data_IF_002516800118
#
_entry.id   IF_002516800118
#
_cell.length_a   1.000
_cell.length_b   1.000
_cell.length_c   1.000
_cell.angle_alpha   90.00
_cell.angle_beta   90.00
_cell.angle_gamma   90.00
#
_symmetry.space_group_name_H-M   'P 1'
#
loop_
_entity.id
_entity.type
_entity.pdbx_description
1 polymer ?
#
# COMPACT_ATOMS: atom_id res chain seq x y z
N UNK A 1 2.50 4.62 1.72
CA UNK A 1 3.74 4.55 0.83
C UNK A 1 3.66 5.89 -0.55
N UNK A 2 4.76 5.89 -1.19
CA UNK A 2 4.73 6.84 -2.31
C UNK A 2 3.61 6.39 -3.47
N UNK A 3 3.31 7.36 -3.77
CA UNK A 3 2.52 6.69 -5.03
C UNK A 3 1.56 5.59 -5.31
N UNK A 4 1.34 5.34 -4.14
CA UNK A 4 -0.42 3.85 -4.19
C UNK A 4 -0.91 4.58 -3.17
N UNK A 5 -2.08 3.99 -3.51
CA UNK A 5 -3.26 4.09 -2.35
C UNK A 5 -3.80 2.60 -2.06
N UNK A 6 -3.77 1.93 -0.42
CA UNK A 6 -4.48 0.96 -0.38
C UNK A 6 -6.09 0.94 0.62
N UNK A 7 -6.90 -0.34 0.54
CA UNK A 7 -7.76 -0.38 1.03
C UNK A 7 -7.81 -0.01 2.25
N UNK A 8 -8.62 0.87 2.93
CA UNK A 8 -8.45 0.94 4.83
C UNK A 8 -9.02 -0.27 5.34
N UNK A 9 -7.82 -0.06 6.15
CA UNK A 9 -8.04 -1.33 7.20
C UNK A 9 -9.01 -1.11 8.45
N UNK A 10 -8.23 0.12 9.01
CA UNK A 10 -8.63 0.69 10.26
C UNK A 10 -10.53 1.46 10.11
N UNK A 11 -10.78 2.02 9.44
CA UNK A 11 -12.22 2.54 8.64
C UNK A 11 -12.49 2.44 7.69
N UNK A 12 -12.83 0.98 7.05
CA UNK A 12 -13.47 0.77 5.68
C UNK A 12 -14.41 1.53 5.62
N UNK A 13 -14.63 1.97 4.32
CA UNK A 13 -16.00 2.10 3.71
C UNK A 13 -16.94 1.04 3.60
N UNK A 14 -16.78 0.13 3.41
CA UNK A 14 -17.55 -1.48 3.36
C UNK A 14 -16.80 -2.87 3.57
N UNK A 15 -17.51 -3.81 3.75
CA UNK A 15 -16.96 -4.79 4.27
C UNK A 15 -15.74 -5.34 3.06
N UNK A 16 -16.21 -5.11 1.65
CA UNK A 16 -15.31 -5.81 0.90
C UNK A 16 -13.89 -4.91 0.06
N UNK A 17 -14.08 -3.83 1.43
CA UNK A 17 -13.00 -2.90 1.57
C UNK A 17 -12.26 -3.74 2.50
N UNK A 18 -12.19 -3.77 3.56
CA UNK A 18 -11.94 -4.45 4.95
C UNK A 18 -11.77 -5.68 4.36
N UNK A 19 -11.47 -6.61 3.63
CA UNK A 19 -11.45 -7.84 3.51
C UNK A 19 -10.15 -7.69 2.15
N UNK A 20 -9.92 -6.38 1.18
CA UNK A 20 -8.99 -6.49 0.33
C UNK A 20 -7.78 -5.56 1.14
N UNK A 21 -7.85 -4.97 2.51
CA UNK A 21 -6.95 -4.12 2.88
C UNK A 21 -6.34 -5.44 3.73
N UNK A 22 -7.09 -6.19 4.60
CA UNK A 22 -6.73 -7.31 5.25
C UNK A 22 -5.47 -8.20 4.17
N UNK A 23 -5.83 -8.23 3.24
CA UNK A 23 -4.90 -9.07 2.15
C UNK A 23 -4.09 -8.01 1.72
N UNK A 24 -4.01 -6.97 1.66
CA UNK A 24 -2.94 -6.34 1.27
C UNK A 24 -1.71 -6.60 2.06
N UNK A 25 -2.44 -5.96 3.48
CA UNK A 25 -1.88 -5.73 5.11
C UNK A 25 -0.44 -6.83 5.32
N UNK A 26 -1.43 -8.52 4.75
CA UNK A 26 -0.34 -9.66 5.23
C UNK A 26 0.19 -9.63 4.07
N UNK A 27 -0.07 -9.79 2.77
CA UNK A 27 1.06 -9.65 1.35
C UNK A 27 2.18 -8.41 2.01
N UNK A 28 1.51 -7.61 2.50
CA UNK A 28 2.94 -6.42 2.64
C UNK A 28 3.56 -6.72 3.59
N UNK A 29 3.27 -7.98 4.82
CA UNK A 29 4.50 -8.20 5.75
C UNK A 29 4.84 -9.11 5.58
N UNK A 30 4.18 -9.99 4.58
CA UNK A 30 4.89 -11.24 4.09
C UNK A 30 6.12 -10.56 2.84
N UNK A 31 6.13 -10.05 2.13
CA UNK A 31 7.21 -9.10 1.68
C UNK A 31 8.25 -8.70 1.93
N UNK A 32 7.93 -8.21 3.40
CA UNK A 32 9.09 -7.15 4.26
C UNK A 32 9.59 -8.49 4.76
N UNK A 33 9.31 -9.25 4.83
CA UNK A 33 9.88 -10.90 6.18
C UNK A 33 11.04 -11.17 5.87
N UNK A 34 11.12 -10.73 4.24
CA UNK A 34 12.99 -11.19 3.61
C UNK A 34 13.98 -10.26 3.70
N UNK A 35 13.64 -8.98 4.19
CA UNK A 35 14.30 -8.04 4.47
C UNK A 35 13.63 -6.87 3.17
N UNK A 36 14.12 -5.69 3.82
CA UNK A 36 13.87 -4.10 2.95
C UNK A 36 14.58 -3.10 3.34
N UNK A 37 14.61 -2.42 2.57
CA UNK A 37 14.95 -0.84 2.77
C UNK A 37 14.16 0.20 2.76
N UNK A 38 13.89 1.25 2.95
CA UNK A 38 13.09 2.20 3.45
C UNK A 38 13.96 3.33 2.11
N UNK A 39 13.52 4.30 1.26
CA UNK A 39 14.15 5.20 0.68
C UNK A 39 12.84 6.39 0.71
N UNK A 40 13.21 7.74 0.38
CA UNK A 40 12.47 9.28 0.70
C UNK A 40 12.45 9.04 2.05
N UNK A 41 11.05 10.06 2.75
CA UNK A 41 10.88 10.53 3.76
C UNK A 41 10.59 11.68 3.52
N UNK A 42 9.56 12.55 2.70
CA UNK A 42 9.11 13.66 2.30
C UNK A 42 7.92 13.77 3.27
N UNK A 43 7.34 14.86 3.95
CA UNK A 43 5.74 15.00 4.41
C UNK A 43 5.27 14.99 3.25
N UNK A 44 3.41 14.27 3.38
CA UNK A 44 2.46 14.93 2.88
C UNK A 44 1.94 16.10 3.23
N UNK A 45 0.65 16.92 2.81
CA UNK A 45 -0.04 17.55 3.57
C UNK A 45 -0.48 17.67 4.62
N UNK A 46 -0.49 16.55 5.07
CA UNK A 46 -1.39 15.69 6.26
C UNK A 46 -0.11 15.34 7.46
N UNK A 47 1.42 15.69 6.98
CA UNK A 47 2.07 15.51 7.97
C UNK A 47 2.81 14.05 8.01
N UNK A 48 2.21 13.04 6.81
CA UNK A 48 2.49 11.51 6.73
C UNK A 48 4.13 11.50 6.25
N UNK A 49 4.67 10.78 6.59
CA UNK A 49 5.93 10.20 5.76
C UNK A 49 5.93 9.34 4.97
N UNK A 50 6.00 9.85 3.72
CA UNK A 50 5.66 8.80 2.41
C UNK A 50 7.42 8.57 2.13
N UNK A 51 7.35 7.01 2.02
CA UNK A 51 8.49 5.72 1.49
C UNK A 51 8.35 5.33 0.41
N UNK A 52 8.76 5.37 -0.33
CA UNK A 52 9.36 3.79 -1.31
C UNK A 52 10.09 2.70 -0.02
N UNK A 53 9.46 1.59 -0.42
CA UNK A 53 10.12 0.22 0.10
C UNK A 53 10.70 -0.74 -1.34
N UNK A 54 12.05 -1.02 -0.49
CA UNK A 54 12.53 -1.66 -1.87
C UNK A 54 13.13 -3.12 -0.95
N UNK A 55 12.37 -3.99 -1.52
CA UNK A 55 12.35 -5.56 -1.16
C UNK A 55 13.98 -6.11 -1.48
N UNK A 56 14.28 -7.08 -0.33
CA UNK A 56 15.58 -7.61 -0.66
C UNK A 56 15.90 -8.30 -2.02
N UNK A 57 14.75 -8.32 -3.04
CA UNK A 57 14.93 -8.95 -4.62
C UNK A 57 15.42 -7.64 -5.36
N UNK A 58 14.98 -6.94 -4.81
CA UNK A 58 15.19 -5.10 -5.52
C UNK A 58 13.94 -4.76 -5.86
N UNK A 59 12.60 -5.23 -5.98
CA UNK A 59 11.61 -5.21 -6.23
C UNK A 59 11.21 -3.93 -5.26
N UNK A 60 10.23 -2.67 -5.99
CA UNK A 60 9.58 -2.23 -4.87
C UNK A 60 7.71 -2.69 -4.68
N UNK A 61 7.91 -2.67 -3.42
CA UNK A 61 6.51 -3.14 -2.65
C UNK A 61 5.51 -2.74 -2.87
N UNK A 62 5.63 -1.60 -3.52
CA UNK A 62 4.38 -0.92 -3.92
C UNK A 62 3.59 -1.37 -5.26
N UNK A 63 4.85 -1.60 -6.07
CA UNK A 63 4.72 -1.79 -7.37
C UNK A 63 4.28 -3.57 -7.68
N UNK A 64 4.77 -3.82 -6.09
CA UNK A 64 3.95 -5.64 -6.13
C UNK A 64 2.80 -5.62 -5.58
N UNK A 65 1.95 -4.46 -4.76
CA UNK A 65 1.09 -4.70 -4.39
C UNK A 65 0.10 -4.25 -5.45
N UNK A 66 0.54 -3.09 -6.14
CA UNK A 66 -0.43 -2.99 -7.38
C UNK A 66 -0.43 -3.80 -8.47
N UNK A 67 0.09 -4.89 -8.65
CA UNK A 67 0.81 -6.00 -10.05
C UNK A 67 -0.72 -7.21 -8.85
N UNK A 68 -0.29 -6.99 -7.97
CA UNK A 68 -1.43 -8.40 -7.23
C UNK A 68 -2.87 -7.54 -6.98
N UNK A 69 -3.19 -6.44 -7.06
CA UNK A 69 -4.08 -5.88 -7.10
C UNK A 69 -4.58 -5.27 -5.04
N UNK A 70 -3.84 -5.20 -4.93
CA UNK A 70 -3.75 -4.97 -3.23
C UNK A 70 -3.63 -3.86 -3.23
N UNK A 71 -3.56 -2.27 -4.60
CA UNK A 71 -3.08 -1.33 -4.01
C UNK A 71 -3.23 -0.93 -5.83
N UNK A 72 -3.91 0.53 -5.76
CA UNK A 72 -4.15 1.38 -6.48
C UNK A 72 -2.84 2.51 -6.86
N UNK A 73 -2.86 3.13 -8.30
CA UNK A 73 -1.79 4.20 -8.43
C UNK A 73 -2.52 5.66 -7.27
N UNK A 74 -1.69 6.33 -6.82
CA UNK A 74 -2.17 7.52 -6.48
C UNK A 74 -1.96 8.75 -7.56
N UNK A 75 -2.21 9.37 -7.97
CA UNK A 75 -3.53 9.97 -7.28
C UNK A 75 -4.47 9.51 -7.71
N UNK A 76 -5.78 9.29 -7.11
CA UNK A 76 -6.91 8.40 -7.78
C UNK A 76 -8.49 9.03 -7.35
N UNK A 77 -9.29 8.79 -7.99
CA UNK A 77 -10.43 9.26 -7.59
C UNK A 77 -11.81 7.64 -6.91
N UNK A 78 -12.22 8.23 -6.12
CA UNK A 78 -13.63 6.76 -5.04
C UNK A 78 -13.04 5.99 -4.53
N UNK A 79 -13.24 5.17 -3.75
CA UNK A 79 -12.91 3.90 -3.23
C UNK A 79 -13.67 2.91 -4.39
N UNK A 80 -12.65 2.31 -4.99
CA UNK A 80 -13.12 1.35 -6.23
C UNK A 80 -13.13 -0.20 -5.46
N UNK A 81 -12.87 -0.21 -4.03
CA UNK A 81 -13.41 -1.48 -3.30
C UNK A 81 -14.72 -1.47 -2.74
N UNK A 82 -15.48 -0.23 -2.58
CA UNK A 82 -16.68 -0.22 -2.18
C UNK A 82 -17.14 -0.13 -4.11
N UNK A 83 -18.47 -0.51 -3.85
CA UNK A 83 -19.76 -0.73 -5.19
C UNK A 83 -20.06 0.44 -5.66
#
# INVERSE_FOLDING_TARGET
>A
MTGIDAPEVSKPGCAAEKSMGNRATRRLQSLMSGGYSLHGGGLDRYGRRLVSVTLANGRDAGEVLMAEGLAQRWPNSGNRWCG
#
